data_IF_731265888531
#
_entry.id   IF_731265888531
#
_cell.length_a   1.000
_cell.length_b   1.000
_cell.length_c   1.000
_cell.angle_alpha   90.00
_cell.angle_beta   90.00
_cell.angle_gamma   90.00
#
_symmetry.space_group_name_H-M   'P 1'
#
loop_
_entity.id
_entity.type
_entity.pdbx_description
1 polymer ?
#
# COMPACT_ATOMS: atom_id res chain seq x y z
N UNK A 1 -3.00 -25.04 -0.04
CA UNK A 1 -3.02 -24.11 -1.55
C UNK A 1 -3.27 -22.55 -1.09
N UNK A 2 -2.79 -21.66 -1.63
CA UNK A 2 -3.15 -20.77 -1.06
C UNK A 2 -3.23 -19.62 -2.49
N UNK A 3 -4.13 -19.48 -3.01
CA UNK A 3 -4.51 -18.55 -4.08
C UNK A 3 -5.18 -17.20 -3.59
N UNK A 4 -4.61 -16.35 -4.59
CA UNK A 4 -4.53 -14.62 -4.41
C UNK A 4 -3.94 -14.38 -5.50
N UNK A 5 -5.05 -12.68 -6.11
CA UNK A 5 -4.33 -11.89 -7.15
C UNK A 5 -3.42 -11.27 -7.18
N UNK A 6 -1.84 -11.29 -7.26
CA UNK A 6 -0.92 -9.94 -7.43
C UNK A 6 -1.11 -9.75 -8.72
N UNK A 7 -1.87 -7.98 -8.05
CA UNK A 7 -2.56 -7.05 -9.35
C UNK A 7 -3.44 -7.97 -9.80
N UNK A 8 -3.18 -8.59 -11.20
CA UNK A 8 -4.36 -9.09 -12.20
C UNK A 8 -3.83 -9.94 -12.21
N UNK A 9 -2.65 -10.60 -12.11
CA UNK A 9 -1.88 -12.24 -11.68
C UNK A 9 -2.57 -13.13 -10.82
N UNK A 10 -3.17 -14.10 -11.49
CA UNK A 10 -3.59 -15.02 -10.46
C UNK A 10 -2.01 -15.80 -10.04
N UNK A 11 -2.05 -15.86 -8.54
CA UNK A 11 -0.93 -16.83 -7.94
C UNK A 11 -1.09 -17.77 -7.13
N UNK A 12 -0.81 -19.34 -7.01
CA UNK A 12 -1.24 -20.25 -6.44
C UNK A 12 0.05 -20.57 -5.65
N UNK A 13 0.15 -20.98 -4.36
CA UNK A 13 1.59 -21.04 -3.66
C UNK A 13 1.34 -22.42 -3.01
N UNK A 14 1.81 -23.55 -3.18
CA UNK A 14 1.59 -24.86 -3.09
C UNK A 14 2.44 -25.17 -1.61
N UNK A 15 3.78 -24.70 -1.61
CA UNK A 15 4.52 -25.58 -1.16
C UNK A 15 5.73 -24.60 -0.08
N UNK A 16 4.90 -23.33 0.16
CA UNK A 16 5.14 -22.34 0.86
C UNK A 16 4.64 -22.25 2.18
N UNK A 17 5.67 -21.79 2.98
CA UNK A 17 5.31 -21.92 4.94
C UNK A 17 4.02 -20.95 4.77
N UNK A 18 2.97 -21.00 5.26
CA UNK A 18 1.67 -19.91 5.54
C UNK A 18 2.10 -19.39 6.48
N UNK A 19 3.22 -19.12 7.17
CA UNK A 19 3.55 -18.41 7.90
C UNK A 19 4.49 -17.42 7.41
N UNK A 20 5.51 -17.15 6.18
CA UNK A 20 6.08 -16.80 5.59
C UNK A 20 5.54 -15.42 5.52
N UNK A 21 5.87 -13.96 5.59
CA UNK A 21 5.78 -12.80 5.58
C UNK A 21 5.54 -12.30 4.01
N UNK A 22 4.38 -11.30 3.67
CA UNK A 22 3.94 -11.10 2.62
C UNK A 22 5.44 -10.01 2.14
N UNK A 23 6.11 -9.68 2.91
CA UNK A 23 7.06 -8.86 2.56
C UNK A 23 7.88 -9.95 2.05
N UNK A 24 8.77 -11.08 3.03
CA UNK A 24 9.75 -11.91 2.60
C UNK A 24 9.70 -12.33 1.35
N UNK A 25 8.11 -12.91 0.84
CA UNK A 25 7.35 -13.44 -0.39
C UNK A 25 7.94 -12.52 -1.53
N UNK A 26 7.04 -11.78 -1.74
CA UNK A 26 7.57 -10.33 -2.19
C UNK A 26 8.93 -10.28 -2.63
N UNK A 27 9.86 -10.07 -1.38
CA UNK A 27 11.22 -9.58 -2.04
C UNK A 27 12.42 -10.86 -2.02
N UNK A 28 11.91 -12.04 -1.62
CA UNK A 28 12.88 -13.70 -1.98
C UNK A 28 12.28 -14.00 -2.96
N UNK A 29 10.72 -14.41 -3.07
CA UNK A 29 10.60 -15.54 -3.51
C UNK A 29 9.79 -14.49 -4.77
N UNK A 30 9.23 -13.52 -5.22
CA UNK A 30 9.12 -12.85 -6.25
C UNK A 30 9.67 -11.52 -6.85
N UNK A 31 11.01 -11.28 -6.30
CA UNK A 31 12.19 -10.67 -6.43
C UNK A 31 11.13 -9.39 -6.70
N UNK A 32 10.26 -8.69 -5.62
CA UNK A 32 9.74 -7.14 -5.80
C UNK A 32 10.25 -6.73 -4.79
N UNK A 33 11.07 -5.78 -5.14
CA UNK A 33 11.89 -4.98 -4.44
C UNK A 33 11.51 -3.81 -3.82
N UNK A 34 10.43 -3.36 -4.41
CA UNK A 34 9.94 -1.77 -4.30
C UNK A 34 9.56 -1.62 -2.89
N UNK A 35 9.04 -2.73 -2.62
CA UNK A 35 8.34 -2.70 -0.80
C UNK A 35 9.36 -3.06 0.11
N UNK A 36 9.72 -1.77 0.83
CA UNK A 36 10.62 -2.09 1.92
C UNK A 36 10.43 -2.83 2.94
N UNK A 37 11.72 -2.79 3.78
CA UNK A 37 11.91 -3.64 5.37
C UNK A 37 13.11 -2.41 6.35
N UNK A 38 12.23 -2.19 6.78
CA UNK A 38 12.65 -0.98 7.88
C UNK A 38 12.54 -1.44 9.32
N UNK A 39 11.58 -1.56 9.96
CA UNK A 39 11.36 -1.58 11.72
C UNK A 39 11.10 -3.23 11.41
N UNK A 40 9.97 -3.87 11.01
CA UNK A 40 9.62 -5.40 10.74
C UNK A 40 8.87 -5.37 11.94
N UNK A 41 8.50 -4.35 12.36
CA UNK A 41 7.69 -4.16 13.48
C UNK A 41 6.39 -4.16 13.43
N UNK A 42 6.08 -3.57 12.25
CA UNK A 42 4.66 -2.82 12.03
C UNK A 42 4.58 -1.19 12.36
N UNK A 43 5.88 -1.01 12.82
CA UNK A 43 5.94 0.71 13.31
C UNK A 43 6.01 1.77 11.85
N UNK A 44 6.91 1.34 11.21
CA UNK A 44 7.51 2.67 10.47
C UNK A 44 7.06 2.67 9.44
N UNK A 45 5.82 1.73 8.54
CA UNK A 45 5.35 1.54 7.50
C UNK A 45 5.74 1.77 5.91
N UNK A 46 7.15 1.42 5.68
CA UNK A 46 8.14 1.31 4.94
C UNK A 46 7.53 -0.15 3.58
N UNK A 47 7.08 -1.59 4.49
CA UNK A 47 6.14 -2.07 4.32
C UNK A 47 5.00 -2.21 4.04
N UNK A 48 4.27 -0.97 3.83
CA UNK A 48 2.92 -1.22 3.28
C UNK A 48 2.28 -1.39 2.25
N UNK A 49 1.75 -2.28 1.96
CA UNK A 49 0.98 -2.58 0.53
C UNK A 49 -0.42 -2.82 0.67
N UNK A 50 -1.09 -2.64 -0.35
CA UNK A 50 -2.42 -2.64 -0.35
C UNK A 50 -3.15 -3.75 -0.48
N UNK A 51 -3.98 -4.31 0.04
CA UNK A 51 -5.05 -5.46 0.03
C UNK A 51 -6.32 -4.87 -0.36
N UNK A 52 -6.84 -5.88 -1.79
CA UNK A 52 -8.03 -5.19 -2.07
C UNK A 52 -9.13 -6.50 -1.82
N UNK A 53 -10.69 -6.58 -1.36
CA UNK A 53 -11.45 -7.92 -1.11
C UNK A 53 -12.23 -6.96 -1.38
N UNK A 54 -13.46 -8.36 -1.96
CA UNK A 54 -14.87 -7.81 -1.91
C UNK A 54 -15.57 -7.50 -1.09
N UNK A 55 -16.48 -6.96 -0.69
CA UNK A 55 -17.21 -6.60 0.29
C UNK A 55 -18.53 -5.79 -0.33
N UNK A 56 -19.61 -6.95 -0.19
CA UNK A 56 -21.35 -6.65 -1.00
C UNK A 56 -20.84 -6.06 -2.22
N UNK A 57 -20.34 -6.88 -3.31
CA UNK A 57 -20.26 -6.45 -4.32
C UNK A 57 -19.22 -5.62 -4.71
N UNK A 58 -18.59 -5.11 -3.81
CA UNK A 58 -18.09 -4.02 -4.10
C UNK A 58 -16.31 -4.49 -3.44
N UNK A 59 -15.15 -4.20 -4.34
CA UNK A 59 -14.02 -4.02 -4.28
C UNK A 59 -13.47 -2.68 -3.35
N UNK A 60 -13.05 -3.46 -2.31
CA UNK A 60 -12.48 -2.32 -0.69
C UNK A 60 -11.17 -2.99 -0.48
N UNK A 61 -9.99 -1.26 -0.68
CA UNK A 61 -9.04 -1.92 -0.80
C UNK A 61 -8.54 -1.11 0.69
N UNK A 62 -7.68 -1.82 1.62
CA UNK A 62 -7.26 -1.62 2.84
C UNK A 62 -5.49 -1.58 2.65
N UNK A 63 -4.79 -0.83 3.27
CA UNK A 63 -3.86 -0.95 3.98
C UNK A 63 -3.41 -1.78 4.90
N UNK A 64 -2.03 -2.32 4.93
CA UNK A 64 -1.62 -3.71 5.54
C UNK A 64 -0.15 -3.51 5.64
N UNK A 65 0.67 -3.69 6.94
CA UNK A 65 1.97 -3.70 6.97
C UNK A 65 2.53 -5.56 6.33
N UNK A 66 3.34 -5.31 5.13
CA UNK A 66 3.35 -6.77 4.75
C UNK A 66 4.59 -7.55 5.44
N UNK A 67 5.22 -6.57 6.43
CA UNK A 67 6.35 -7.48 7.12
C UNK A 67 5.49 -8.12 8.50
N UNK A 68 4.62 -8.09 8.61
CA UNK A 68 3.80 -8.58 10.04
C UNK A 68 2.56 -9.67 9.37
N UNK A 69 2.31 -9.80 8.07
CA UNK A 69 0.98 -10.34 7.55
C UNK A 69 1.63 -11.59 6.73
N UNK A 70 1.09 -12.74 7.23
CA UNK A 70 1.85 -13.68 7.22
C UNK A 70 0.92 -14.04 5.39
N UNK A 71 1.51 -14.89 5.04
CA UNK A 71 1.13 -14.86 2.63
C UNK A 71 -0.50 -15.67 3.09
N UNK A 72 -0.52 -16.44 3.97
CA UNK A 72 -1.90 -17.41 4.19
C UNK A 72 -2.79 -16.82 4.19
N UNK A 73 -2.81 -15.26 4.53
CA UNK A 73 -3.69 -14.43 4.99
C UNK A 73 -4.45 -13.67 3.35
N UNK A 74 -3.63 -14.26 2.48
CA UNK A 74 -3.97 -13.26 0.78
C UNK A 74 -5.18 -14.24 0.36
N UNK A 75 -5.68 -15.50 0.49
CA UNK A 75 -6.10 -16.17 0.21
C UNK A 75 -7.78 -15.76 0.05
N UNK A 76 -8.19 -15.17 -1.37
CA UNK A 76 -9.16 -15.12 -1.89
C UNK A 76 -8.62 -13.48 -1.71
N UNK A 77 -7.92 -12.66 -1.97
CA UNK A 77 -7.60 -11.53 -1.90
C UNK A 77 -6.91 -11.42 -3.02
N UNK A 78 -6.66 -9.67 -3.18
CA UNK A 78 -5.72 -8.71 -4.39
C UNK A 78 -4.84 -8.42 -3.44
N UNK A 79 -3.42 -8.78 -4.01
CA UNK A 79 -2.51 -7.71 -3.57
C UNK A 79 -2.01 -6.77 -4.42
N UNK A 80 -1.64 -5.63 -3.89
CA UNK A 80 -0.92 -4.38 -5.05
C UNK A 80 0.08 -3.97 -4.15
N UNK A 81 1.16 -3.67 -5.15
CA UNK A 81 2.37 -3.53 -4.43
C UNK A 81 2.72 -2.13 -5.29
N UNK A 82 3.79 -1.82 -4.86
CA UNK A 82 4.20 -0.22 -5.75
C UNK A 82 4.75 -0.52 -7.13
N UNK A 83 4.73 -1.80 -7.39
CA UNK A 83 5.31 -2.13 -8.76
C UNK A 83 4.02 -2.32 -9.61
N UNK A 84 2.65 -2.49 -8.89
CA UNK A 84 1.79 -2.22 -9.78
C UNK A 84 0.92 -1.47 -10.29
N UNK A 85 1.73 0.02 -9.94
CA UNK A 85 1.16 0.94 -9.71
C UNK A 85 0.81 2.16 -11.18
N UNK A 86 2.13 1.67 -11.85
CA UNK A 86 2.65 2.30 -12.68
C UNK A 86 1.73 1.40 -13.95
N UNK A 87 1.35 2.05 -15.29
CA UNK A 87 0.92 1.45 -16.23
C UNK A 87 1.68 1.45 -17.53
N UNK A 88 2.86 0.60 -18.28
CA UNK A 88 3.66 1.13 -18.38
C UNK A 88 4.45 2.18 -18.30
N UNK A 89 4.58 3.01 -19.69
CA UNK A 89 5.76 4.35 -18.83
C UNK A 89 4.96 5.26 -18.09
N UNK A 90 3.13 4.90 -17.88
CA UNK A 90 2.55 6.46 -16.95
C UNK A 90 2.73 5.74 -15.60
N UNK A 91 3.03 6.63 -15.16
CA UNK A 91 3.03 6.65 -13.70
C UNK A 91 1.33 6.91 -13.36
N UNK A 92 1.11 6.12 -12.36
CA UNK A 92 0.22 6.32 -11.29
C UNK A 92 -0.60 7.60 -10.59
N UNK A 93 -1.37 8.37 -10.52
CA UNK A 93 -1.32 9.83 -10.44
C UNK A 93 -1.03 10.21 -8.79
N UNK A 94 -0.93 9.00 -7.88
CA UNK A 94 -0.49 9.03 -6.71
C UNK A 94 1.30 9.25 -6.67
N UNK A 95 1.79 8.60 -7.69
CA UNK A 95 3.33 8.61 -8.20
C UNK A 95 3.92 10.02 -8.71
N UNK A 96 2.96 10.24 -9.75
CA UNK A 96 3.12 11.58 -10.47
C UNK A 96 3.14 12.91 -9.66
N UNK A 97 2.37 12.98 -8.31
CA UNK A 97 1.95 13.49 -7.49
C UNK A 97 3.29 14.42 -6.45
N UNK A 98 3.89 12.64 -6.37
CA UNK A 98 5.06 12.61 -5.58
C UNK A 98 6.50 12.90 -6.38
N UNK A 99 6.54 12.98 -7.19
CA UNK A 99 7.26 13.41 -8.53
C UNK A 99 7.37 14.86 -8.42
N UNK A 100 5.72 15.18 -9.13
CA UNK A 100 5.76 16.76 -8.92
C UNK A 100 6.41 17.35 -7.57
N UNK A 101 5.72 17.25 -6.91
CA UNK A 101 6.25 18.11 -5.47
C UNK A 101 7.37 17.65 -4.94
N UNK A 102 8.01 17.06 -5.49
CA UNK A 102 9.60 16.62 -4.50
C UNK A 102 9.75 15.86 -3.47
N UNK A 103 8.21 15.51 -3.45
CA UNK A 103 8.04 14.60 -1.70
C UNK A 103 8.86 13.41 -1.24
N UNK A 104 9.79 13.24 -2.08
CA UNK A 104 10.80 12.18 -1.91
C UNK A 104 12.31 12.67 -0.98
N UNK A 105 12.80 12.33 -0.22
CA UNK A 105 14.15 12.16 0.16
C UNK A 105 15.25 11.56 -0.31
N UNK A 106 15.65 10.37 0.48
CA UNK A 106 16.12 9.13 0.29
C UNK A 106 15.12 8.44 -0.28
N UNK A 107 14.12 8.35 -0.22
CA UNK A 107 13.40 7.30 -1.25
C UNK A 107 13.00 5.68 -0.22
N UNK A 108 13.33 5.85 0.91
CA UNK A 108 13.21 4.32 1.26
C UNK A 108 11.24 3.99 2.03
N UNK A 109 10.95 5.60 2.59
CA UNK A 109 9.77 5.47 3.27
C UNK A 109 8.84 5.84 1.89
N UNK A 110 9.39 6.28 0.37
CA UNK A 110 8.75 6.35 0.08
C UNK A 110 6.93 5.75 -0.57
N UNK A 111 7.78 4.20 -1.11
CA UNK A 111 6.87 3.27 -1.56
C UNK A 111 5.65 3.03 -0.78
N UNK A 112 6.00 2.99 0.82
CA UNK A 112 5.01 2.73 1.49
C UNK A 112 4.01 3.73 1.48
N UNK A 113 4.57 5.44 1.70
CA UNK A 113 3.05 6.51 1.70
C UNK A 113 2.93 6.28 0.64
N UNK A 114 3.54 6.29 -0.76
CA UNK A 114 2.81 5.95 -2.22
C UNK A 114 1.13 5.00 -1.61
N UNK A 115 1.66 3.99 -1.32
CA UNK A 115 0.12 2.52 -1.36
C UNK A 115 -0.37 3.13 -0.27
N UNK A 116 -0.22 3.85 0.67
CA UNK A 116 -0.74 4.33 2.02
C UNK A 116 -1.84 5.61 1.03
N UNK A 117 -1.32 6.28 0.07
CA UNK A 117 -2.18 7.65 -0.20
C UNK A 117 -2.90 6.68 -1.45
N UNK A 118 -2.63 5.77 -2.43
CA UNK A 118 -3.10 4.79 -2.99
C UNK A 118 -4.29 4.26 -2.65
N UNK A 119 -4.32 3.59 -1.70
CA UNK A 119 -5.37 3.11 -0.86
C UNK A 119 -6.43 4.12 -0.60
N UNK A 120 -6.08 5.43 0.01
CA UNK A 120 -7.26 6.34 0.35
C UNK A 120 -7.63 6.98 -0.69
N UNK A 121 -7.01 7.49 -1.82
CA UNK A 121 -7.69 7.47 -2.99
C UNK A 121 -8.61 6.46 -3.49
N UNK A 122 -8.67 5.41 -3.28
CA UNK A 122 -9.55 4.46 -3.85
C UNK A 122 -10.70 4.05 -2.72
N UNK A 123 -10.14 4.59 -1.22
CA UNK A 123 -11.37 4.73 -0.15
C UNK A 123 -12.06 5.97 -0.22
N UNK A 124 -11.84 6.73 -1.21
CA UNK A 124 -12.18 8.09 -0.70
C UNK A 124 -12.49 9.10 -1.99
N UNK A 125 -12.83 7.76 -3.34
CA UNK A 125 -13.81 8.45 -4.25
C UNK A 125 -14.36 9.59 -4.09
N UNK A 126 -13.96 10.70 -4.10
CA UNK A 126 -15.01 11.78 -3.68
C UNK A 126 -15.53 12.94 -2.77
N UNK A 127 -14.77 12.54 -1.79
CA UNK A 127 -15.17 13.47 -0.58
C UNK A 127 -14.33 13.33 0.61
N UNK A 128 -13.97 12.54 1.34
CA UNK A 128 -12.80 11.82 1.97
C UNK A 128 -12.19 12.59 2.81
N UNK A 129 -11.40 13.13 1.95
CA UNK A 129 -10.54 14.53 1.85
C UNK A 129 -10.70 15.44 2.86
N UNK A 130 -12.24 15.69 2.16
CA UNK A 130 -12.81 17.11 2.75
C UNK A 130 -13.35 16.84 4.45
N UNK A 131 -13.86 15.38 4.18
CA UNK A 131 -15.09 15.05 5.10
C UNK A 131 -13.70 14.96 6.77
N UNK A 132 -12.82 14.35 6.79
CA UNK A 132 -11.96 13.75 7.67
C UNK A 132 -10.38 14.32 6.98
N UNK A 133 -10.38 15.76 7.77
CA UNK A 133 -8.87 16.02 7.48
C UNK A 133 -8.18 15.63 8.80
N UNK A 134 -7.01 15.28 8.59
CA UNK A 134 -6.25 14.82 9.49
C UNK A 134 -5.72 15.45 11.07
N UNK A 135 -5.20 15.19 12.15
CA UNK A 135 -5.16 16.12 13.17
C UNK A 135 -4.01 16.86 12.84
N UNK A 136 -3.33 16.52 12.30
CA UNK A 136 -2.41 17.13 11.50
C UNK A 136 -2.64 18.89 10.60
N UNK A 137 -3.34 18.50 9.70
CA UNK A 137 -4.36 19.63 9.01
C UNK A 137 -5.18 20.18 9.57
N UNK A 138 -5.89 19.84 11.21
CA UNK A 138 -6.99 20.41 11.80
C UNK A 138 -6.00 21.73 12.56
N UNK A 139 -4.34 21.23 12.69
CA UNK A 139 -3.36 22.04 13.54
C UNK A 139 -2.99 23.04 13.27
N UNK A 140 -2.64 22.63 11.68
CA UNK A 140 -2.27 24.23 11.08
C UNK A 140 -3.06 24.69 10.19
N UNK A 141 -4.64 24.71 10.04
CA UNK A 141 -5.52 25.67 9.91
C UNK A 141 -5.65 26.32 11.05
N UNK A 142 -5.75 26.23 12.39
CA UNK A 142 -5.79 26.30 13.58
C UNK A 142 -4.06 27.64 14.02
N UNK A 143 -3.31 27.08 13.26
CA UNK A 143 -2.26 27.86 13.67
C UNK A 143 -2.12 29.38 13.18
N UNK A 144 -2.64 29.11 11.76
CA UNK A 144 -2.89 30.65 11.09
C UNK A 144 -4.07 31.49 11.50
N UNK A 145 -5.14 31.24 12.29
CA UNK A 145 -6.43 31.79 12.35
C UNK A 145 -5.81 32.25 13.88
N UNK A 146 -4.77 31.98 14.66
CA UNK A 146 -4.77 32.43 15.90
C UNK A 146 -3.91 33.51 15.61
N UNK A 147 -3.09 33.53 14.29
CA UNK A 147 -1.97 34.58 14.38
C UNK A 147 -2.88 35.94 13.79
#
# INVERSE_FOLDING_TARGET
MIQFLLNQTLVREQQIDANTTVLNWLRQHKGRCGTKEGCASGDCGACTVALGRVVGGKMVYETVNSCLLPIGALDGKQLITVEDLHQGDRLHGVQQAMVESHASQCGFCTPGFVMSLFALQKQGEGCLLYTSPSPRDQRGSRMPSSA
#
